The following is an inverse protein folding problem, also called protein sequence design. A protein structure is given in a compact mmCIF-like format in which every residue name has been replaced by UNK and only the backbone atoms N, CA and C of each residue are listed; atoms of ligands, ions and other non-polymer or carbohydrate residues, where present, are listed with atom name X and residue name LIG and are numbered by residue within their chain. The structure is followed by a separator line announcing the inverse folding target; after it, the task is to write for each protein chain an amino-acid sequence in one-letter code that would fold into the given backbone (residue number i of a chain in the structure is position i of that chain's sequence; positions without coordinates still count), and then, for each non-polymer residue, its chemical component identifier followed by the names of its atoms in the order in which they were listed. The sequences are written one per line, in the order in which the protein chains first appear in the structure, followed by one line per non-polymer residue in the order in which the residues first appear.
data_IF_971916584396
#
_entry.id   IF_971916584396
#
_cell.length_a   1.000
_cell.length_b   1.000
_cell.length_c   1.000
_cell.angle_alpha   90.00
_cell.angle_beta   90.00
_cell.angle_gamma   90.00
#
_symmetry.space_group_name_H-M   'P 1'
#
loop_
_entity.id
_entity.type
_entity.pdbx_description
1 polymer ?
#
# COMPACT_ATOMS: atom_id res chain seq x y z
N UNK A 1 32.68 22.07 42.42
CA UNK A 1 32.17 21.89 41.53
C UNK A 1 32.65 20.89 40.31
N UNK A 2 31.52 19.95 39.90
CA UNK A 2 31.17 19.92 38.51
C UNK A 2 30.61 18.72 38.57
N UNK A 3 28.95 18.63 38.75
CA UNK A 3 28.73 17.28 38.56
C UNK A 3 28.22 17.01 37.03
N UNK A 4 28.78 15.63 36.73
CA UNK A 4 28.64 14.69 35.70
C UNK A 4 27.24 14.12 35.50
N UNK A 5 26.55 14.37 34.84
CA UNK A 5 25.10 14.07 34.58
C UNK A 5 25.98 12.64 33.26
N UNK A 6 25.25 11.90 33.62
CA UNK A 6 25.28 10.56 32.86
C UNK A 6 23.42 10.50 32.36
N UNK A 7 23.51 11.00 31.04
CA UNK A 7 21.76 11.10 30.01
C UNK A 7 21.42 9.29 30.02
N UNK A 8 21.36 8.44 30.81
CA UNK A 8 20.60 7.61 30.10
C UNK A 8 19.20 7.65 29.25
N UNK A 9 19.61 7.33 28.12
CA UNK A 9 18.63 7.69 26.68
C UNK A 9 18.17 6.32 26.90
N UNK A 10 16.94 6.02 28.04
CA UNK A 10 15.57 5.29 28.05
C UNK A 10 15.11 5.56 26.97
N UNK A 11 15.54 4.73 25.56
CA UNK A 11 14.21 4.55 24.18
C UNK A 11 13.32 3.05 25.15
N UNK A 12 12.08 3.93 25.57
CA UNK A 12 11.56 3.06 25.96
C UNK A 12 10.07 3.57 25.61
N UNK A 13 9.44 2.48 24.60
CA UNK A 13 8.00 2.73 24.69
C UNK A 13 6.63 2.87 23.98
N UNK A 14 6.83 2.70 22.39
CA UNK A 14 5.10 3.21 22.32
C UNK A 14 4.30 1.66 21.75
N UNK A 15 4.63 0.39 22.58
CA UNK A 15 3.79 -0.63 22.52
C UNK A 15 2.13 0.21 22.51
N UNK A 16 1.52 0.53 21.60
CA UNK A 16 -0.11 0.35 21.42
C UNK A 16 -0.64 -0.42 21.15
N UNK A 17 -0.67 -1.52 22.17
CA UNK A 17 -1.77 -2.53 21.87
C UNK A 17 -3.07 -2.09 22.47
N UNK A 18 -4.02 -1.84 22.06
CA UNK A 18 -5.50 -1.74 23.01
C UNK A 18 -6.54 -1.54 21.64
N UNK A 19 -7.08 -2.58 21.43
CA UNK A 19 -8.24 -2.66 20.27
C UNK A 19 -9.52 -1.76 21.19
N UNK A 20 -10.07 -1.04 20.62
CA UNK A 20 -11.56 -1.02 19.94
C UNK A 20 -12.41 -0.23 19.15
N UNK A 21 -12.46 0.17 17.99
CA UNK A 21 -13.45 1.24 17.36
C UNK A 21 -12.53 1.38 16.08
N UNK A 22 -13.39 1.97 14.92
CA UNK A 22 -13.22 1.60 13.74
C UNK A 22 -12.34 3.12 13.73
N UNK A 23 -10.95 2.93 13.86
CA UNK A 23 -9.60 3.70 13.32
C UNK A 23 -10.44 3.31 11.83
N UNK A 24 -10.68 4.96 11.22
CA UNK A 24 -10.55 5.28 10.12
C UNK A 24 -8.96 4.63 9.72
N UNK A 25 -9.08 3.75 9.06
CA UNK A 25 -7.62 3.34 9.14
C UNK A 25 -7.27 3.86 7.84
N UNK A 26 -5.87 4.96 8.01
CA UNK A 26 -5.14 6.19 7.55
C UNK A 26 -5.51 5.31 6.24
N UNK A 27 -5.95 6.25 4.95
CA UNK A 27 -6.29 5.34 4.05
C UNK A 27 -4.58 5.58 3.12
N UNK A 28 -4.58 4.58 2.50
CA UNK A 28 -2.77 4.02 2.44
C UNK A 28 -2.17 5.55 1.49
N UNK A 29 -3.10 6.39 0.54
CA UNK A 29 -2.75 7.16 -0.40
C UNK A 29 -2.41 8.23 0.01
N UNK A 30 -1.54 8.06 1.09
CA UNK A 30 -0.80 9.93 1.71
C UNK A 30 0.35 9.36 1.81
N UNK A 31 1.65 10.24 1.92
CA UNK A 31 2.73 10.22 1.46
C UNK A 31 3.29 9.32 3.26
N UNK A 32 2.70 9.63 3.72
CA UNK A 32 3.49 8.99 5.14
C UNK A 32 3.39 7.32 5.44
N UNK A 33 2.18 7.07 4.52
CA UNK A 33 2.32 5.62 4.18
C UNK A 33 2.98 4.70 3.35
N UNK A 34 3.03 5.94 2.23
CA UNK A 34 4.75 5.65 1.11
C UNK A 34 5.96 5.61 1.78
N UNK A 35 6.05 6.26 2.61
CA UNK A 35 7.30 6.19 3.92
C UNK A 35 7.38 5.20 4.63
N UNK A 36 6.56 5.01 5.25
CA UNK A 36 6.15 3.67 5.93
C UNK A 36 6.55 2.39 5.22
N UNK A 37 5.63 2.20 3.85
CA UNK A 37 5.86 0.92 2.94
C UNK A 37 7.80 0.53 2.77
N UNK A 38 8.10 2.06 2.29
CA UNK A 38 9.47 2.53 1.50
C UNK A 38 10.36 1.91 3.12
N UNK A 39 10.57 1.98 4.59
CA UNK A 39 11.10 1.61 5.67
C UNK A 39 10.20 0.15 5.78
N UNK A 40 10.03 -1.10 5.21
CA UNK A 40 9.36 -2.01 5.07
C UNK A 40 8.13 -2.33 6.30
N UNK A 41 7.31 -1.69 6.22
CA UNK A 41 6.00 -1.71 6.72
C UNK A 41 5.46 -2.22 4.91
N UNK A 42 5.02 -4.04 5.67
CA UNK A 42 4.23 -4.73 4.73
C UNK A 42 2.86 -4.86 4.97
N UNK A 43 2.23 -3.73 5.31
CA UNK A 43 0.45 -3.39 6.00
C UNK A 43 -0.09 -2.41 4.53
N UNK A 44 -0.90 -2.73 3.84
CA UNK A 44 -1.65 -1.86 3.14
C UNK A 44 -3.10 -1.80 3.10
N UNK A 45 -3.80 -1.16 3.90
CA UNK A 45 -5.47 -0.74 3.81
C UNK A 45 -5.49 -2.10 4.47
N UNK A 46 -5.15 -2.81 5.77
CA UNK A 46 -5.55 -3.87 6.79
C UNK A 46 -5.05 -5.10 6.27
N UNK A 47 -4.60 -5.26 5.00
CA UNK A 47 -4.06 -6.56 4.40
C UNK A 47 -2.43 -6.29 4.48
N UNK A 48 -1.89 -7.58 5.02
CA UNK A 48 -0.03 -7.72 5.55
C UNK A 48 0.15 -8.79 5.06
N UNK A 49 1.03 -8.42 4.15
CA UNK A 49 2.23 -10.06 3.50
C UNK A 49 2.65 -10.84 4.41
N UNK A 50 2.62 -11.85 4.28
CA UNK A 50 2.48 -12.91 4.95
C UNK A 50 1.35 -13.39 6.19
N UNK A 51 0.57 -12.64 6.68
CA UNK A 51 -0.46 -12.99 7.58
C UNK A 51 -1.50 -13.65 6.92
N UNK A 52 -1.93 -14.96 7.00
CA UNK A 52 -3.27 -15.33 7.00
C UNK A 52 -4.48 -14.74 6.71
N UNK A 53 -5.05 -15.05 5.41
CA UNK A 53 -6.00 -14.22 5.14
C UNK A 53 -7.31 -14.28 5.24
N UNK A 54 -7.55 -15.36 6.21
CA UNK A 54 -8.84 -15.87 6.99
C UNK A 54 -8.66 -13.94 8.44
N UNK A 55 -7.70 -13.53 8.39
CA UNK A 55 -7.88 -12.51 9.45
C UNK A 55 -8.50 -11.42 8.78
N UNK A 56 -8.43 -11.62 7.23
CA UNK A 56 -9.26 -9.91 6.78
C UNK A 56 -10.47 -10.38 6.57
N UNK A 57 -10.84 -11.75 6.14
CA UNK A 57 -11.85 -12.19 6.05
C UNK A 57 -12.81 -12.62 6.91
N UNK A 58 -12.81 -12.65 8.32
CA UNK A 58 -13.57 -11.94 9.29
C UNK A 58 -13.80 -11.03 9.55
N UNK A 59 -13.48 -9.78 9.02
CA UNK A 59 -13.70 -8.52 9.12
C UNK A 59 -14.32 -7.46 7.92
N UNK A 60 -14.11 -8.74 6.95
CA UNK A 60 -14.49 -7.71 5.34
C UNK A 60 -15.72 -8.34 4.54
N UNK A 61 -16.11 -8.17 4.10
CA UNK A 61 -17.43 -8.86 2.62
C UNK A 61 -16.00 -8.67 1.58
N UNK A 62 -15.99 -9.96 0.96
CA UNK A 62 -15.68 -10.35 -0.49
C UNK A 62 -16.80 -10.27 -1.05
N UNK A 63 -16.14 -9.20 -2.09
CA UNK A 63 -17.26 -8.81 -3.14
C UNK A 63 -16.83 -9.46 -4.49
N UNK A 64 -15.75 -10.11 -4.85
CA UNK A 64 -15.07 -10.98 -6.20
C UNK A 64 -14.52 -12.17 -4.98
N UNK A 65 -14.41 -13.42 -5.68
CA UNK A 65 -13.61 -14.39 -5.75
C UNK A 65 -13.22 -15.38 -6.75
N UNK A 66 -11.66 -15.44 -6.64
CA UNK A 66 -10.92 -16.23 -8.07
C UNK A 66 -10.09 -16.71 -7.99
N UNK A 67 -9.81 -17.85 -8.74
CA UNK A 67 -8.20 -18.46 -8.05
C UNK A 67 -7.47 -18.57 -9.81
N UNK A 68 -6.34 -19.27 -9.55
CA UNK A 68 -5.75 -19.65 -10.58
C UNK A 68 -6.21 -21.46 -10.75
N UNK A 69 -5.99 -21.65 -12.52
CA UNK A 69 -6.36 -22.57 -12.47
C UNK A 69 -5.99 -23.92 -12.10
N UNK A 70 -4.83 -23.67 -11.52
CA UNK A 70 -3.69 -24.59 -10.59
C UNK A 70 -4.02 -25.06 -9.41
N UNK A 71 -4.67 -23.93 -9.01
CA UNK A 71 -5.49 -23.52 -7.35
C UNK A 71 -4.48 -23.06 -6.87
N UNK A 72 -3.39 -22.93 -7.21
CA UNK A 72 -2.15 -22.59 -6.58
C UNK A 72 -2.05 -20.72 -5.68
N UNK A 73 -3.01 -20.15 -6.16
CA UNK A 73 -3.29 -18.81 -5.89
C UNK A 73 -4.80 -17.86 -5.74
N UNK A 74 -5.13 -17.72 -4.60
CA UNK A 74 -6.65 -17.28 -4.59
C UNK A 74 -6.48 -15.39 -4.63
N UNK A 75 -7.50 -15.07 -5.27
CA UNK A 75 -7.65 -13.42 -5.03
C UNK A 75 -9.13 -13.35 -4.55
N UNK A 76 -8.99 -12.23 -3.76
CA UNK A 76 -10.29 -11.89 -2.76
C UNK A 76 -10.12 -10.01 -3.20
N UNK A 77 -11.35 -9.60 -4.21
CA UNK A 77 -11.30 -8.34 -3.86
C UNK A 77 -12.76 -7.68 -2.88
N UNK A 78 -11.93 -6.68 -2.55
CA UNK A 78 -12.87 -5.94 -1.69
C UNK A 78 -13.18 -4.49 -2.28
N UNK A 79 -14.60 -4.19 -2.21
CA UNK A 79 -15.08 -3.29 -2.66
C UNK A 79 -14.87 -2.12 -1.14
N UNK A 80 -13.87 -0.99 -1.16
CA UNK A 80 -14.27 -0.37 -0.20
C UNK A 80 -14.68 1.25 -0.70
N UNK A 81 -15.17 2.36 0.25
CA UNK A 81 -15.66 3.41 -0.28
C UNK A 81 -14.76 4.08 -0.74
N UNK A 82 -13.43 4.45 -0.36
CA UNK A 82 -12.13 4.86 -1.22
C UNK A 82 -11.46 4.03 -2.44
N UNK A 83 -11.78 2.91 -2.96
CA UNK A 83 -11.47 2.55 -4.18
C UNK A 83 -11.54 0.87 -3.70
N UNK A 84 -10.60 0.09 -4.66
CA UNK A 84 -10.35 -1.42 -4.72
C UNK A 84 -9.26 -1.60 -4.32
N UNK A 85 -9.73 -2.47 -3.18
CA UNK A 85 -8.40 -3.73 -2.33
C UNK A 85 -8.68 -5.13 -2.94
N UNK A 86 -7.27 -5.64 -4.10
CA UNK A 86 -7.01 -6.97 -4.06
C UNK A 86 -5.96 -7.85 -3.51
N UNK A 87 -6.28 -8.71 -2.71
CA UNK A 87 -5.45 -9.79 -2.65
C UNK A 87 -5.44 -11.10 -2.60
N UNK A 88 -4.27 -11.12 -2.81
CA UNK A 88 -3.26 -12.54 -3.45
C UNK A 88 -3.27 -13.42 -2.07
N UNK A 89 -3.44 -14.65 -2.25
CA UNK A 89 -2.73 -15.64 -1.15
C UNK A 89 -2.69 -17.17 -1.85
N UNK A 90 -1.63 -17.38 -1.36
CA UNK A 90 -1.13 -18.93 -1.43
C UNK A 90 -2.36 -20.03 -1.20
N UNK A 91 -1.58 -20.89 -1.47
CA UNK A 91 -1.89 -22.58 -1.23
C UNK A 91 -3.49 -22.48 -0.95
N UNK A 92 -4.21 -22.80 -0.11
CA UNK A 92 -5.76 -23.18 0.15
C UNK A 92 -6.32 -21.92 0.26
N UNK A 93 -7.76 -22.48 -0.52
CA UNK A 93 -8.85 -21.39 -0.63
C UNK A 93 -9.00 -20.77 1.25
N UNK A 94 -9.07 -19.55 1.61
CA UNK A 94 -9.53 -18.92 2.66
C UNK A 94 -8.15 -19.76 3.87
N UNK A 95 -7.27 -20.24 3.84
CA UNK A 95 -6.11 -20.74 4.27
C UNK A 95 -4.91 -20.53 4.01
N UNK A 96 -4.68 -19.80 2.89
CA UNK A 96 -3.36 -19.38 2.37
C UNK A 96 -3.16 -18.06 3.15
N UNK A 97 -1.67 -17.72 2.63
CA UNK A 97 -0.71 -16.32 3.39
C UNK A 97 -1.12 -15.40 2.21
N UNK A 98 -1.02 -14.30 2.79
CA UNK A 98 -0.96 -12.78 2.07
C UNK A 98 0.28 -12.66 1.09
N UNK A 99 0.15 -13.04 -0.39
CA UNK A 99 1.40 -12.53 -1.11
C UNK A 99 1.72 -11.48 -2.09
N UNK A 100 0.26 -10.86 -2.12
CA UNK A 100 0.56 -9.78 -2.75
C UNK A 100 -0.79 -8.86 -2.30
N UNK A 101 -0.60 -7.69 -2.15
CA UNK A 101 -1.82 -6.69 -1.83
C UNK A 101 -1.56 -5.05 -3.25
N UNK A 102 -2.94 -5.21 -3.61
CA UNK A 102 -3.16 -4.29 -4.53
C UNK A 102 -4.18 -3.08 -4.26
N UNK A 103 -4.14 -1.79 -3.81
CA UNK A 103 -4.88 -0.92 -3.70
C UNK A 103 -5.16 -0.03 -4.69
N UNK A 104 -5.92 -0.04 -5.24
CA UNK A 104 -6.66 0.89 -6.68
C UNK A 104 -7.57 2.37 -5.69
N UNK A 105 -6.79 3.56 -5.31
CA UNK A 105 -8.36 4.61 -5.18
C UNK A 105 -8.95 5.02 -6.40
N UNK A 106 -10.05 4.96 -5.85
CA UNK A 106 -11.22 6.03 -7.06
C UNK A 106 -10.65 7.33 -7.39
N UNK A 107 -10.05 7.97 -6.27
CA UNK A 107 -9.57 9.60 -6.36
C UNK A 107 -8.19 10.03 -6.72
N UNK A 108 -7.39 10.23 -7.87
CA UNK A 108 -6.11 11.09 -7.79
C UNK A 108 -6.21 11.88 -6.83
N UNK A 109 -6.32 11.88 -5.77
CA UNK A 109 -5.98 12.86 -4.55
C UNK A 109 -4.76 12.58 -3.48
N UNK A 110 -3.65 11.42 -4.02
CA UNK A 110 -2.64 11.47 -3.13
C UNK A 110 -1.74 11.71 -3.78
N UNK A 111 -0.34 11.36 -3.04
CA UNK A 111 0.80 12.12 -3.15
C UNK A 111 0.80 12.47 -4.59
N UNK A 112 2.02 13.84 -5.17
CA UNK A 112 2.35 13.68 -6.41
C UNK A 112 3.38 12.44 -7.06
N UNK A 113 3.56 12.09 -8.15
CA UNK A 113 4.82 11.56 -8.53
C UNK A 113 6.07 12.11 -8.47
N UNK A 114 6.23 13.02 -8.67
CA UNK A 114 7.86 13.78 -7.74
C UNK A 114 8.14 13.80 -6.41
N UNK A 115 6.74 13.82 -5.64
CA UNK A 115 7.06 13.76 -4.15
C UNK A 115 7.65 11.84 -3.84
N UNK A 116 6.81 11.57 -4.37
CA UNK A 116 7.02 9.63 -4.17
C UNK A 116 8.35 9.50 -4.69
N UNK A 117 8.76 9.58 -6.23
CA UNK A 117 9.94 9.28 -6.57
C UNK A 117 11.29 9.82 -5.62
N UNK A 118 11.00 11.01 -4.72
CA UNK A 118 12.43 11.25 -4.03
C UNK A 118 12.16 10.94 -2.95
N UNK A 119 11.16 9.77 -2.39
CA UNK A 119 11.17 9.48 -1.22
C UNK A 119 11.62 8.21 -1.76
N UNK A 120 11.42 7.03 -2.80
CA UNK A 120 12.04 6.07 -3.18
C UNK A 120 13.65 5.77 -3.50
N UNK A 121 13.51 7.24 -3.44
CA UNK A 121 15.48 7.16 -4.24
C UNK A 121 15.78 6.45 -5.59
N UNK A 122 16.72 7.04 -5.93
CA UNK A 122 17.17 7.28 -7.59
C UNK A 122 17.39 5.65 -8.50
N UNK A 123 17.43 4.83 -7.33
CA UNK A 123 17.46 3.37 -8.05
C UNK A 123 15.98 2.91 -8.14
N UNK A 124 15.25 3.02 -8.38
CA UNK A 124 13.70 3.30 -8.81
C UNK A 124 13.82 2.79 -9.71
N UNK A 125 12.74 1.93 -10.55
CA UNK A 125 12.33 2.46 -11.97
C UNK A 125 11.21 3.33 -11.98
N UNK A 126 11.57 4.52 -12.64
CA UNK A 126 10.42 5.43 -13.16
C UNK A 126 10.29 5.46 -14.64
N UNK A 127 9.05 5.90 -14.85
CA UNK A 127 8.46 5.90 -16.12
C UNK A 127 7.49 7.21 -16.03
N UNK A 128 7.59 8.39 -16.44
CA UNK A 128 6.51 9.32 -16.69
C UNK A 128 6.15 9.73 -18.20
N UNK A 129 4.42 10.17 -18.32
CA UNK A 129 4.30 9.90 -20.08
C UNK A 129 2.90 10.92 -20.14
N UNK A 130 3.26 11.80 -21.01
CA UNK A 130 2.18 13.08 -20.61
C UNK A 130 1.56 12.86 -22.29
N UNK A 131 0.18 12.97 -22.57
CA UNK A 131 -0.45 12.66 -23.61
C UNK A 131 -2.17 13.38 -23.79
N UNK A 132 -1.47 14.52 -24.62
CA UNK A 132 -3.09 15.11 -24.58
C UNK A 132 -4.60 14.51 -25.13
N UNK A 133 -4.50 13.20 -25.28
CA UNK A 133 -5.43 12.21 -26.08
C UNK A 133 -5.92 11.21 -24.68
N UNK A 134 -5.07 10.50 -24.76
CA UNK A 134 -4.95 9.46 -23.74
C UNK A 134 -5.12 9.32 -22.24
N UNK A 135 -4.31 10.43 -21.87
CA UNK A 135 -4.23 10.96 -20.41
C UNK A 135 -2.68 10.79 -19.97
N UNK A 136 -2.76 11.17 -18.79
CA UNK A 136 -1.22 11.32 -18.18
C UNK A 136 -1.11 10.14 -17.23
N UNK A 137 0.09 9.49 -17.28
CA UNK A 137 0.58 8.52 -16.26
C UNK A 137 1.31 8.34 -15.82
N UNK A 138 1.80 7.51 -14.70
CA UNK A 138 3.50 7.79 -14.05
C UNK A 138 3.25 6.20 -13.59
N UNK A 139 4.61 5.95 -13.31
CA UNK A 139 5.21 4.21 -12.50
C UNK A 139 6.29 4.93 -11.90
N UNK A 140 6.29 4.60 -10.21
CA UNK A 140 7.78 4.31 -9.95
C UNK A 140 7.37 2.81 -9.53
N UNK A 141 8.66 2.08 -9.28
CA UNK A 141 8.79 0.98 -8.56
C UNK A 141 9.88 0.58 -7.94
N UNK A 142 10.23 0.13 -6.85
CA UNK A 142 10.85 -0.31 -6.34
C UNK A 142 11.42 -1.72 -5.70
N UNK A 143 12.27 -2.76 -6.27
CA UNK A 143 11.72 -4.24 -5.58
C UNK A 143 10.05 -4.29 -5.50
N UNK A 144 9.75 -5.08 -4.07
CA UNK A 144 7.93 -5.40 -4.11
C UNK A 144 7.44 -4.61 -4.14
N UNK A 145 7.39 -2.84 -3.95
CA UNK A 145 6.78 -1.91 -4.22
C UNK A 145 6.31 -1.29 -5.17
N UNK A 146 5.48 -1.06 -5.84
CA UNK A 146 5.12 -0.17 -7.03
C UNK A 146 3.88 0.57 -6.82
N UNK A 147 4.24 2.17 -7.79
CA UNK A 147 3.27 3.16 -7.42
C UNK A 147 2.75 3.61 -8.15
N UNK A 148 2.15 3.90 -8.99
CA UNK A 148 0.57 4.28 -10.12
C UNK A 148 0.29 5.58 -10.48
N UNK A 149 0.29 6.25 -11.05
CA UNK A 149 -0.38 7.82 -10.51
C UNK A 149 -1.16 7.94 -12.13
N UNK A 150 -1.88 9.00 -12.34
CA UNK A 150 -2.92 9.19 -13.21
C UNK A 150 -2.97 10.93 -12.71
N UNK A 151 -3.69 11.91 -13.20
CA UNK A 151 -4.65 12.57 -13.56
C UNK A 151 -6.03 12.54 -13.51
N UNK A 152 -6.64 13.75 -13.24
CA UNK A 152 -8.02 13.56 -13.61
C UNK A 152 -8.66 14.34 -14.86
N UNK A 153 -7.22 14.73 -15.95
CA UNK A 153 -7.40 15.46 -17.11
C UNK A 153 -5.84 14.75 -17.86
N UNK A 154 -6.66 14.86 -19.78
CA UNK A 154 -5.57 15.16 -20.02
C UNK A 154 -4.46 16.28 -19.73
N UNK A 155 -5.01 17.54 -19.69
CA UNK A 155 -4.61 18.84 -19.57
C UNK A 155 -3.86 18.70 -18.16
N UNK A 156 -4.03 18.22 -17.36
CA UNK A 156 -3.77 18.16 -15.56
C UNK A 156 -2.44 17.10 -15.66
N UNK A 157 -0.93 18.31 -15.95
CA UNK A 157 0.35 17.48 -15.73
C UNK A 157 0.65 16.95 -14.47
N UNK A 158 -0.20 17.35 -13.44
CA UNK A 158 0.27 17.04 -12.08
C UNK A 158 -0.84 15.60 -11.44
N UNK A 159 0.32 14.35 -12.13
CA UNK A 159 -0.32 13.36 -12.25
C UNK A 159 0.34 12.85 -10.61
N UNK A 160 -1.09 12.14 -9.99
CA UNK A 160 -0.96 11.97 -8.59
C UNK A 160 -1.29 10.40 -8.24
N UNK A 161 -0.58 9.53 -7.36
CA UNK A 161 -0.69 8.47 -6.72
C UNK A 161 -2.07 8.08 -6.72
N UNK A 162 -2.60 6.90 -7.04
CA UNK A 162 -4.24 6.06 -7.32
C UNK A 162 -3.83 5.28 -7.21
N UNK A 163 -2.91 4.17 -7.19
CA UNK A 163 -2.50 3.07 -6.85
C UNK A 163 -1.31 2.27 -6.45
N UNK A 164 -1.25 1.49 -5.03
CA UNK A 164 -0.25 1.27 -4.67
C UNK A 164 -0.25 -0.94 -5.21
N UNK A 165 0.52 -1.48 -5.29
CA UNK A 165 0.86 -2.73 -5.35
C UNK A 165 2.17 -2.82 -4.48
N UNK A 166 1.63 -3.77 -3.89
CA UNK A 166 2.83 -4.77 -2.65
C UNK A 166 2.94 -6.05 -2.59
N UNK A 167 4.11 -6.57 -3.06
CA UNK A 167 4.53 -8.20 -3.04
C UNK A 167 5.48 -8.77 -2.15
N UNK A 168 5.46 -10.08 -1.41
CA UNK A 168 6.29 -10.73 -1.04
C UNK A 168 7.31 -10.17 -1.30
N UNK A 169 8.90 -10.33 -1.11
CA UNK A 169 10.26 -9.88 -1.30
C UNK A 169 10.81 -11.32 -1.54
#
# INVERSE_FOLDING_TARGET
MKKLFAAVIVSGLALSGMSTGSVDAASGNSIQNVKSLQQGDTTLEGAKIGEPVQNLLKSNDVSVYSHRPDGKEHYYEFKKDNGVLVVTADGKKNNGKITRVSMSYNDTNGPTYKAVKNIVGSNAVTREHYNNVTGNFGYVQDNDLSYQFSSSSPSDKNIKLYRIDLTES
#
